data_IF_821902489991
#
_entry.id   IF_821902489991
#
_cell.length_a   1.000
_cell.length_b   1.000
_cell.length_c   1.000
_cell.angle_alpha   90.00
_cell.angle_beta   90.00
_cell.angle_gamma   90.00
#
_symmetry.space_group_name_H-M   'P 1'
#
loop_
_entity.id
_entity.type
_entity.pdbx_description
1 polymer ?
2 polymer ?
3 non-polymer ?
4 non-polymer ?
5 non-polymer ?
6 non-polymer ?
7 water ?
#
# COMPACT_ATOMS: atom_id res chain seq x y z
N UNK A 1 -4.99 9.78 -9.72
CA UNK A 1 -5.40 8.63 -10.51
C UNK A 1 -5.99 9.06 -11.86
N UNK A 2 -5.37 8.62 -12.96
CA UNK A 2 -5.84 8.89 -14.33
C UNK A 2 -6.58 7.66 -14.85
N UNK A 3 -7.80 7.90 -15.38
CA UNK A 3 -8.62 6.87 -16.01
C UNK A 3 -9.22 5.82 -15.09
N UNK A 4 -9.45 6.19 -13.83
CA UNK A 4 -10.07 5.31 -12.86
C UNK A 4 -11.53 5.68 -12.70
N UNK A 5 -12.05 5.55 -11.49
CA UNK A 5 -13.42 5.88 -11.13
C UNK A 5 -13.40 6.26 -9.64
N UNK A 6 -14.50 6.84 -9.13
CA UNK A 6 -14.62 7.18 -7.73
C UNK A 6 -14.65 5.85 -6.95
N UNK A 7 -13.85 5.74 -5.87
CA UNK A 7 -13.93 4.56 -5.02
C UNK A 7 -15.17 4.80 -4.18
N UNK A 8 -16.25 3.99 -4.26
CA UNK A 8 -17.43 4.26 -3.41
C UNK A 8 -17.03 4.36 -1.94
N UNK A 9 -17.62 5.33 -1.22
CA UNK A 9 -17.34 5.62 0.18
C UNK A 9 -17.33 4.34 1.03
N UNK A 10 -16.17 4.04 1.63
CA UNK A 10 -15.95 2.88 2.48
C UNK A 10 -15.39 1.65 1.77
N UNK A 11 -15.18 1.71 0.45
CA UNK A 11 -14.63 0.58 -0.31
C UNK A 11 -13.11 0.50 -0.35
N UNK A 12 -12.44 1.58 0.06
CA UNK A 12 -10.97 1.64 0.17
C UNK A 12 -10.76 2.09 1.64
N UNK A 13 -11.21 1.29 2.65
CA UNK A 13 -11.16 1.79 4.03
C UNK A 13 -9.81 1.89 4.70
N UNK A 14 -8.78 1.39 4.03
CA UNK A 14 -7.40 1.45 4.52
C UNK A 14 -6.68 2.65 3.93
N UNK A 15 -7.32 3.36 2.99
CA UNK A 15 -6.69 4.52 2.38
C UNK A 15 -6.38 5.59 3.41
N UNK A 16 -5.14 6.09 3.36
CA UNK A 16 -4.74 7.18 4.25
C UNK A 16 -4.49 8.45 3.41
N UNK A 17 -4.81 9.62 3.95
CA UNK A 17 -4.49 10.93 3.37
C UNK A 17 -3.49 11.60 4.33
N UNK A 18 -2.31 11.91 3.82
CA UNK A 18 -1.30 12.58 4.62
C UNK A 18 -1.38 14.08 4.32
N UNK A 19 -1.36 14.89 5.37
CA UNK A 19 -1.44 16.35 5.30
C UNK A 19 -0.26 16.98 5.99
N UNK A 20 0.23 18.09 5.45
CA UNK A 20 1.29 18.90 6.08
C UNK A 20 0.79 20.35 6.07
N UNK A 21 0.56 20.94 7.27
CA UNK A 21 -0.02 22.28 7.42
C UNK A 21 -1.42 22.36 6.76
N UNK A 22 -2.19 21.27 6.82
CA UNK A 22 -3.54 21.19 6.27
C UNK A 22 -3.59 20.96 4.76
N UNK A 23 -2.44 20.95 4.09
CA UNK A 23 -2.36 20.74 2.65
C UNK A 23 -2.10 19.28 2.32
N UNK A 24 -2.66 18.78 1.20
CA UNK A 24 -2.51 17.44 0.68
C UNK A 24 -1.02 17.17 0.43
N UNK A 25 -0.47 16.11 1.05
CA UNK A 25 0.93 15.76 0.86
C UNK A 25 1.03 14.48 0.01
N UNK A 26 0.44 13.39 0.50
CA UNK A 26 0.57 12.04 -0.05
C UNK A 26 -0.56 11.18 0.43
N UNK A 27 -0.54 9.94 -0.02
CA UNK A 27 -1.44 8.92 0.45
C UNK A 27 -0.65 7.98 1.34
N UNK A 28 -1.31 6.93 1.78
CA UNK A 28 -0.73 5.93 2.66
C UNK A 28 -1.67 4.77 2.86
N UNK A 29 -1.19 3.73 3.53
CA UNK A 29 -2.03 2.55 3.81
C UNK A 29 -2.01 2.24 5.28
N UNK A 30 -3.18 2.16 5.90
CA UNK A 30 -3.33 1.72 7.27
C UNK A 30 -3.11 0.19 7.30
N UNK A 31 -2.19 -0.29 8.16
CA UNK A 31 -1.88 -1.72 8.27
C UNK A 31 -2.35 -2.38 9.56
N UNK A 32 -2.65 -1.54 10.58
CA UNK A 32 -3.26 -1.91 11.87
C UNK A 32 -3.76 -0.62 12.51
N UNK A 33 -4.11 -0.58 13.81
CA UNK A 33 -4.61 0.67 14.40
C UNK A 33 -3.61 1.81 14.59
N UNK A 34 -2.29 1.55 14.64
CA UNK A 34 -1.34 2.63 14.87
C UNK A 34 -0.33 2.86 13.74
N UNK A 35 -0.25 1.95 12.79
CA UNK A 35 0.78 2.03 11.74
C UNK A 35 0.26 2.24 10.35
N UNK A 36 0.96 3.10 9.59
CA UNK A 36 0.65 3.50 8.23
C UNK A 36 1.90 3.28 7.38
N UNK A 37 1.73 2.69 6.19
CA UNK A 37 2.82 2.50 5.25
C UNK A 37 2.64 3.55 4.17
N UNK A 38 3.71 4.29 3.85
CA UNK A 38 3.69 5.30 2.80
C UNK A 38 5.04 5.22 2.02
N UNK A 39 5.37 6.24 1.19
CA UNK A 39 6.60 6.31 0.42
C UNK A 39 7.57 7.22 1.10
N UNK A 40 8.87 6.84 1.12
CA UNK A 40 9.91 7.67 1.72
C UNK A 40 10.01 9.08 1.06
N UNK A 41 9.84 9.15 -0.29
CA UNK A 41 9.97 10.40 -1.05
C UNK A 41 8.97 11.50 -0.68
N UNK A 42 7.87 11.14 -0.01
CA UNK A 42 6.84 12.07 0.47
C UNK A 42 7.42 13.02 1.52
N UNK A 43 8.55 12.64 2.14
CA UNK A 43 9.12 13.41 3.24
C UNK A 43 10.43 14.12 2.89
N UNK A 44 10.78 14.15 1.59
CA UNK A 44 12.02 14.73 1.07
C UNK A 44 12.14 16.24 1.34
N UNK A 45 11.01 16.97 1.27
CA UNK A 45 10.94 18.42 1.41
C UNK A 45 10.29 18.87 2.72
N UNK A 46 10.05 17.94 3.66
CA UNK A 46 9.41 18.30 4.93
C UNK A 46 10.40 19.01 5.86
N UNK A 47 9.98 20.17 6.41
CA UNK A 47 10.74 20.95 7.39
C UNK A 47 9.97 20.97 8.70
N UNK A 48 8.62 21.12 8.62
CA UNK A 48 7.83 21.04 9.85
C UNK A 48 7.18 19.68 10.12
N UNK A 49 8.00 18.79 10.70
CA UNK A 49 7.68 17.42 11.11
C UNK A 49 6.54 17.33 12.12
N UNK A 50 6.28 18.40 12.89
CA UNK A 50 5.23 18.43 13.91
C UNK A 50 3.82 18.77 13.41
N UNK A 51 3.68 19.10 12.10
CA UNK A 51 2.41 19.43 11.45
C UNK A 51 2.00 18.38 10.41
N UNK A 52 2.49 17.14 10.55
CA UNK A 52 2.17 15.97 9.73
C UNK A 52 0.94 15.31 10.32
N UNK A 53 -0.16 15.22 9.55
CA UNK A 53 -1.42 14.62 9.99
C UNK A 53 -1.77 13.48 9.04
N UNK A 54 -2.30 12.38 9.59
CA UNK A 54 -2.85 11.28 8.83
C UNK A 54 -4.34 11.32 9.02
N UNK A 55 -5.09 11.23 7.92
CA UNK A 55 -6.53 11.19 8.00
C UNK A 55 -7.01 9.84 7.48
N UNK A 56 -7.80 9.10 8.30
CA UNK A 56 -8.44 7.82 7.98
C UNK A 56 -9.93 8.07 7.82
N UNK A 57 -10.63 7.20 7.07
CA UNK A 57 -12.06 7.32 6.82
C UNK A 57 -12.43 8.48 5.91
N UNK A 58 -11.42 9.06 5.25
CA UNK A 58 -11.61 10.16 4.32
C UNK A 58 -12.16 9.64 2.98
N UNK A 59 -12.99 10.46 2.33
CA UNK A 59 -13.57 10.12 1.02
C UNK A 59 -13.62 11.41 0.17
N UNK A 60 -14.46 12.36 0.59
CA UNK A 60 -14.67 13.64 -0.10
C UNK A 60 -13.99 14.76 0.69
N UNK A 61 -12.99 15.40 0.06
CA UNK A 61 -12.21 16.48 0.67
C UNK A 61 -12.96 17.80 0.90
N UNK A 62 -14.11 17.99 0.24
CA UNK A 62 -14.88 19.22 0.36
C UNK A 62 -15.83 19.21 1.56
N UNK A 63 -16.15 18.02 2.09
CA UNK A 63 -17.06 17.96 3.22
C UNK A 63 -16.63 17.04 4.35
N UNK A 64 -16.98 17.40 5.56
CA UNK A 64 -16.77 16.61 6.76
C UNK A 64 -18.04 15.79 6.99
N UNK A 65 -17.96 14.45 6.91
CA UNK A 65 -19.18 13.65 7.15
C UNK A 65 -19.22 12.97 8.51
N UNK A 66 -18.14 13.08 9.27
CA UNK A 66 -18.07 12.50 10.61
C UNK A 66 -17.36 11.16 10.69
N UNK A 67 -17.05 10.52 9.54
CA UNK A 67 -16.32 9.23 9.53
C UNK A 67 -14.80 9.44 9.50
N UNK A 68 -14.35 10.68 9.25
CA UNK A 68 -12.91 10.99 9.17
C UNK A 68 -12.29 10.91 10.54
N UNK A 69 -11.05 10.40 10.64
CA UNK A 69 -10.35 10.36 11.91
C UNK A 69 -8.95 10.88 11.62
N UNK A 70 -8.55 11.96 12.31
CA UNK A 70 -7.23 12.58 12.13
C UNK A 70 -6.34 12.21 13.28
N UNK A 71 -5.06 11.98 12.97
CA UNK A 71 -4.08 11.69 13.99
C UNK A 71 -2.76 12.33 13.59
N UNK A 72 -2.00 12.79 14.58
CA UNK A 72 -0.65 13.33 14.38
C UNK A 72 0.25 12.14 14.12
N UNK A 73 1.22 12.33 13.25
CA UNK A 73 2.20 11.34 12.90
C UNK A 73 3.32 11.55 13.89
N UNK A 74 3.49 10.59 14.81
CA UNK A 74 4.48 10.66 15.89
C UNK A 74 5.88 10.29 15.39
N UNK A 75 5.97 9.39 14.39
CA UNK A 75 7.25 8.91 13.88
C UNK A 75 7.15 8.55 12.40
N UNK A 76 8.21 8.84 11.64
CA UNK A 76 8.34 8.53 10.21
C UNK A 76 9.65 7.72 10.14
N UNK A 77 9.54 6.44 9.82
CA UNK A 77 10.70 5.55 9.76
C UNK A 77 11.01 5.24 8.31
N UNK A 78 12.23 5.52 7.91
CA UNK A 78 12.69 5.36 6.56
C UNK A 78 13.91 4.41 6.55
N UNK A 79 14.04 3.49 5.57
CA UNK A 79 15.26 2.64 5.54
C UNK A 79 16.55 3.42 5.33
N UNK A 80 17.66 2.93 5.90
CA UNK A 80 18.98 3.58 5.79
C UNK A 80 19.44 3.68 4.37
N UNK A 81 18.99 2.76 3.53
CA UNK A 81 19.37 2.62 2.12
C UNK A 81 18.68 3.61 1.18
N UNK A 82 17.54 4.19 1.62
CA UNK A 82 16.84 5.20 0.84
C UNK A 82 17.69 6.48 0.83
N UNK A 83 17.90 7.06 -0.38
CA UNK A 83 18.67 8.30 -0.54
C UNK A 83 17.70 9.41 -1.06
N UNK A 84 17.44 10.52 -0.32
CA UNK A 84 16.53 11.57 -0.85
C UNK A 84 16.89 12.05 -2.26
N UNK A 85 15.86 12.24 -3.07
CA UNK A 85 16.03 12.68 -4.45
C UNK A 85 16.28 11.54 -5.42
N UNK A 86 16.34 10.29 -4.89
CA UNK A 86 16.49 9.07 -5.70
C UNK A 86 15.25 8.17 -5.51
N UNK A 87 15.15 7.08 -6.29
CA UNK A 87 14.01 6.17 -6.39
C UNK A 87 14.05 4.87 -5.58
N UNK A 88 15.25 4.31 -5.31
CA UNK A 88 15.33 2.99 -4.66
C UNK A 88 14.94 3.02 -3.18
N UNK A 89 14.33 1.92 -2.68
CA UNK A 89 13.89 1.77 -1.26
C UNK A 89 12.87 2.85 -0.84
N UNK A 90 11.89 3.13 -1.72
CA UNK A 90 10.88 4.14 -1.51
C UNK A 90 9.73 3.71 -0.60
N UNK A 91 10.01 3.69 0.72
CA UNK A 91 9.05 3.25 1.71
C UNK A 91 9.24 3.99 3.03
N UNK A 92 8.15 4.25 3.72
CA UNK A 92 8.17 4.92 5.03
C UNK A 92 7.13 4.21 5.86
N UNK A 93 7.43 4.05 7.14
CA UNK A 93 6.53 3.45 8.12
C UNK A 93 6.20 4.51 9.16
N UNK A 94 4.92 4.82 9.28
CA UNK A 94 4.46 5.89 10.14
C UNK A 94 3.76 5.39 11.36
N UNK A 95 4.19 5.90 12.53
CA UNK A 95 3.53 5.56 13.78
C UNK A 95 2.56 6.73 14.11
N UNK A 96 1.27 6.41 14.32
CA UNK A 96 0.26 7.42 14.69
C UNK A 96 0.41 7.74 16.18
N UNK A 97 0.16 8.99 16.59
CA UNK A 97 0.31 9.38 18.01
C UNK A 97 -0.66 8.63 18.93
N UNK A 98 -1.88 8.39 18.46
CA UNK A 98 -2.93 7.66 19.15
C UNK A 98 -3.47 6.69 18.12
N UNK A 99 -3.93 5.49 18.52
CA UNK A 99 -4.53 4.58 17.52
C UNK A 99 -5.80 5.15 16.92
N UNK A 100 -6.10 4.76 15.67
CA UNK A 100 -7.39 5.08 15.07
C UNK A 100 -8.39 4.03 15.60
N UNK A 101 -9.67 4.34 15.51
CA UNK A 101 -10.74 3.44 15.90
C UNK A 101 -11.30 2.80 14.62
N UNK A 102 -11.24 1.46 14.56
CA UNK A 102 -11.76 0.68 13.45
C UNK A 102 -13.27 0.78 13.45
N UNK A 103 -13.81 1.02 12.25
CA UNK A 103 -15.25 1.25 12.02
C UNK A 103 -15.46 0.71 10.62
N UNK A 104 -16.70 0.77 10.14
CA UNK A 104 -17.05 0.35 8.77
C UNK A 104 -16.23 1.11 7.74
N UNK A 105 -15.78 2.35 8.08
CA UNK A 105 -15.06 3.24 7.17
C UNK A 105 -13.54 3.31 7.38
N UNK A 106 -13.04 2.71 8.47
CA UNK A 106 -11.60 2.68 8.81
C UNK A 106 -11.19 1.23 9.11
N UNK A 107 -10.50 0.59 8.18
CA UNK A 107 -10.11 -0.82 8.30
C UNK A 107 -8.69 -1.01 7.79
N UNK A 108 -7.77 -1.74 8.47
CA UNK A 108 -6.43 -1.93 7.90
C UNK A 108 -6.40 -2.88 6.71
N UNK A 109 -5.39 -2.73 5.88
CA UNK A 109 -5.13 -3.63 4.77
C UNK A 109 -4.18 -4.67 5.37
N UNK A 110 -4.28 -5.97 4.96
CA UNK A 110 -3.34 -6.97 5.51
C UNK A 110 -1.91 -6.76 5.00
N UNK A 111 -0.91 -6.67 5.92
CA UNK A 111 0.49 -6.65 5.49
C UNK A 111 0.81 -8.17 5.40
N UNK A 112 1.03 -8.72 4.20
CA UNK A 112 1.17 -10.20 4.10
C UNK A 112 2.55 -10.65 4.51
N UNK A 113 2.73 -11.98 4.67
CA UNK A 113 4.05 -12.57 4.94
C UNK A 113 4.83 -12.53 3.63
N UNK A 114 6.19 -12.47 3.71
CA UNK A 114 7.03 -12.40 2.52
C UNK A 114 6.77 -13.54 1.53
N UNK A 115 6.84 -14.80 2.01
CA UNK A 115 6.65 -16.03 1.20
C UNK A 115 5.35 -16.01 0.47
N UNK A 116 4.25 -15.79 1.19
CA UNK A 116 2.92 -15.68 0.59
C UNK A 116 2.91 -14.57 -0.49
N UNK A 117 3.49 -13.38 -0.17
CA UNK A 117 3.54 -12.25 -1.11
C UNK A 117 4.35 -12.59 -2.36
N UNK A 118 5.53 -13.20 -2.21
CA UNK A 118 6.39 -13.56 -3.35
C UNK A 118 5.87 -14.72 -4.19
N UNK A 119 5.41 -15.79 -3.53
CA UNK A 119 4.95 -17.03 -4.16
C UNK A 119 3.57 -16.96 -4.75
N UNK A 120 2.65 -16.22 -4.13
CA UNK A 120 1.26 -16.15 -4.56
C UNK A 120 0.84 -14.74 -5.04
N UNK A 121 0.93 -13.73 -4.15
CA UNK A 121 0.47 -12.37 -4.49
C UNK A 121 1.11 -11.76 -5.71
N UNK A 122 2.42 -12.01 -5.93
CA UNK A 122 3.17 -11.48 -7.07
C UNK A 122 2.68 -12.01 -8.45
N UNK A 123 1.80 -13.05 -8.43
CA UNK A 123 1.21 -13.67 -9.63
C UNK A 123 -0.25 -13.33 -9.84
N UNK A 124 -0.84 -12.48 -8.98
CA UNK A 124 -2.22 -12.01 -9.19
C UNK A 124 -2.01 -10.86 -10.17
N UNK A 125 -2.59 -10.98 -11.38
CA UNK A 125 -2.35 -10.01 -12.44
C UNK A 125 -2.80 -8.60 -12.09
N UNK A 126 -4.06 -8.44 -11.68
CA UNK A 126 -4.61 -7.13 -11.39
C UNK A 126 -4.66 -6.81 -9.89
N UNK A 127 -4.54 -5.51 -9.60
CA UNK A 127 -4.54 -4.93 -8.25
C UNK A 127 -5.06 -3.51 -8.32
N UNK A 128 -5.55 -2.98 -7.18
CA UNK A 128 -6.11 -1.65 -7.13
C UNK A 128 -5.13 -0.61 -6.62
N UNK A 129 -5.12 0.56 -7.26
CA UNK A 129 -4.27 1.69 -6.84
C UNK A 129 -5.20 2.85 -6.59
N UNK A 130 -4.96 3.61 -5.50
CA UNK A 130 -5.89 4.66 -5.12
C UNK A 130 -5.25 5.93 -4.57
N UNK A 131 -6.02 7.01 -4.64
CA UNK A 131 -5.60 8.30 -4.13
C UNK A 131 -6.43 9.48 -4.60
N UNK A 132 -6.06 10.66 -4.10
CA UNK A 132 -6.70 11.94 -4.43
C UNK A 132 -5.76 12.73 -5.33
N UNK A 133 -4.90 12.04 -6.07
CA UNK A 133 -3.97 12.69 -6.99
C UNK A 133 -4.64 13.23 -8.23
N UNK A 134 -3.80 13.67 -9.17
CA UNK A 134 -4.15 14.27 -10.47
C UNK A 134 -5.03 13.34 -11.30
N UNK A 135 -6.13 13.92 -11.79
CA UNK A 135 -7.10 13.24 -12.64
C UNK A 135 -6.58 13.18 -14.09
N UNK A 136 -5.59 14.04 -14.42
CA UNK A 136 -4.92 14.17 -15.73
C UNK A 136 -3.54 14.67 -15.49
N UNK A 137 -2.64 14.42 -16.44
CA UNK A 137 -1.28 14.97 -16.43
C UNK A 137 -1.46 16.50 -16.58
N UNK A 138 -0.83 17.28 -15.68
CA UNK A 138 -0.91 18.76 -15.63
C UNK A 138 -2.36 19.23 -15.35
N UNK A 139 -3.15 18.34 -14.70
CA UNK A 139 -4.53 18.60 -14.36
C UNK A 139 -4.75 18.73 -12.86
N UNK A 140 -5.99 19.04 -12.47
CA UNK A 140 -6.37 19.21 -11.07
C UNK A 140 -6.42 17.85 -10.32
N UNK A 141 -6.21 17.89 -9.00
CA UNK A 141 -6.28 16.70 -8.15
C UNK A 141 -7.76 16.42 -7.86
N UNK A 142 -8.09 15.19 -7.48
CA UNK A 142 -9.45 14.76 -7.18
C UNK A 142 -9.96 15.23 -5.83
N UNK A 143 -11.27 15.55 -5.75
CA UNK A 143 -11.95 15.87 -4.50
C UNK A 143 -12.51 14.58 -3.82
N UNK A 144 -12.81 13.55 -4.62
CA UNK A 144 -13.27 12.26 -4.09
C UNK A 144 -12.23 11.20 -4.38
N UNK A 145 -12.05 10.28 -3.43
CA UNK A 145 -11.11 9.17 -3.56
C UNK A 145 -11.33 8.39 -4.87
N UNK A 146 -10.26 8.24 -5.67
CA UNK A 146 -10.29 7.54 -6.96
C UNK A 146 -9.56 6.20 -6.85
N UNK A 147 -10.03 5.22 -7.60
CA UNK A 147 -9.44 3.87 -7.63
C UNK A 147 -9.27 3.40 -9.08
N UNK A 148 -8.17 2.70 -9.36
CA UNK A 148 -7.84 2.17 -10.66
C UNK A 148 -7.28 0.72 -10.53
N UNK A 149 -7.76 -0.16 -11.40
CA UNK A 149 -7.30 -1.56 -11.51
C UNK A 149 -6.17 -1.58 -12.53
N UNK A 150 -4.98 -2.05 -12.15
CA UNK A 150 -3.78 -2.07 -13.00
C UNK A 150 -3.15 -3.46 -13.06
N UNK A 151 -2.66 -3.91 -14.25
CA UNK A 151 -2.00 -5.22 -14.29
C UNK A 151 -0.52 -5.10 -13.95
N UNK A 152 0.04 -6.12 -13.29
CA UNK A 152 1.46 -6.13 -12.90
C UNK A 152 2.24 -6.79 -14.01
N UNK A 153 3.48 -6.33 -14.19
CA UNK A 153 4.38 -6.79 -15.22
C UNK A 153 5.65 -7.33 -14.61
N UNK A 154 6.26 -8.29 -15.30
CA UNK A 154 7.59 -8.79 -14.93
C UNK A 154 8.53 -7.67 -15.35
N UNK A 155 9.62 -7.44 -14.59
CA UNK A 155 10.55 -6.35 -14.88
C UNK A 155 11.11 -6.38 -16.33
N UNK A 156 11.52 -7.57 -16.84
CA UNK A 156 12.02 -7.76 -18.22
C UNK A 156 11.01 -7.21 -19.24
N UNK A 157 9.73 -7.60 -19.12
CA UNK A 157 8.62 -7.15 -19.97
C UNK A 157 8.38 -5.64 -19.84
N UNK A 158 8.50 -5.07 -18.62
CA UNK A 158 8.31 -3.63 -18.42
C UNK A 158 9.37 -2.86 -19.21
N UNK A 159 10.64 -3.25 -19.06
CA UNK A 159 11.79 -2.65 -19.76
C UNK A 159 11.72 -2.81 -21.29
N UNK A 160 11.21 -3.96 -21.77
CA UNK A 160 11.00 -4.27 -23.19
C UNK A 160 9.79 -3.51 -23.77
N UNK A 161 8.73 -3.28 -22.97
CA UNK A 161 7.53 -2.58 -23.45
C UNK A 161 7.57 -1.07 -23.25
N UNK A 162 8.67 -0.54 -22.68
CA UNK A 162 8.80 0.90 -22.42
C UNK A 162 9.64 1.65 -23.44
N UNK A 163 9.29 2.91 -23.69
CA UNK A 163 10.02 3.81 -24.58
C UNK A 163 11.29 4.25 -23.84
N UNK A 164 12.46 4.06 -24.46
CA UNK A 164 13.73 4.37 -23.80
C UNK A 164 13.99 5.87 -23.59
N UNK A 165 14.37 6.25 -22.35
CA UNK A 165 14.63 7.63 -21.95
C UNK A 165 15.97 7.79 -21.23
N UNK A 166 16.59 8.96 -21.44
CA UNK A 166 17.86 9.33 -20.82
C UNK A 166 17.69 9.67 -19.36
N UNK A 167 18.70 9.30 -18.54
CA UNK A 167 18.74 9.53 -17.09
C UNK A 167 17.57 8.88 -16.31
N UNK A 168 16.74 8.04 -17.01
CA UNK A 168 15.59 7.33 -16.41
C UNK A 168 16.13 6.27 -15.43
N UNK A 169 15.60 6.21 -14.19
CA UNK A 169 16.16 5.27 -13.21
C UNK A 169 15.95 3.81 -13.57
N UNK A 170 16.82 2.94 -13.03
CA UNK A 170 16.75 1.49 -13.22
C UNK A 170 15.60 0.96 -12.40
N UNK A 171 15.01 -0.15 -12.83
CA UNK A 171 13.95 -0.82 -12.09
C UNK A 171 14.61 -1.92 -11.29
N UNK A 172 14.79 -1.68 -9.97
CA UNK A 172 15.46 -2.60 -9.06
C UNK A 172 14.56 -3.71 -8.56
N UNK A 173 15.12 -4.63 -7.76
CA UNK A 173 14.35 -5.71 -7.16
C UNK A 173 13.42 -5.19 -6.03
N UNK A 174 13.53 -3.89 -5.68
CA UNK A 174 12.72 -3.22 -4.64
C UNK A 174 11.55 -2.44 -5.24
N UNK A 175 11.30 -2.68 -6.53
CA UNK A 175 10.27 -2.05 -7.33
C UNK A 175 9.59 -3.07 -8.22
N UNK A 176 8.46 -2.68 -8.81
CA UNK A 176 7.78 -3.42 -9.85
C UNK A 176 6.93 -2.44 -10.66
N UNK A 177 6.70 -2.77 -11.96
CA UNK A 177 5.87 -2.01 -12.88
C UNK A 177 4.46 -2.51 -12.83
N UNK A 178 3.53 -1.59 -13.01
CA UNK A 178 2.14 -1.91 -13.09
C UNK A 178 1.42 -0.80 -13.85
N UNK A 179 0.47 -1.19 -14.69
CA UNK A 179 -0.29 -0.22 -15.45
C UNK A 179 -0.34 -0.45 -16.94
N UNK A 180 -0.43 0.65 -17.69
CA UNK A 180 -0.63 0.66 -19.14
C UNK A 180 0.34 1.59 -19.80
N UNK A 181 0.84 1.20 -21.00
CA UNK A 181 1.77 1.99 -21.82
C UNK A 181 1.05 2.93 -22.80
N UNK A 182 -0.27 2.81 -22.93
CA UNK A 182 -1.08 3.59 -23.88
C UNK A 182 -1.46 5.02 -23.45
N UNK A 183 -1.00 5.42 -22.26
CA UNK A 183 -1.26 6.74 -21.68
C UNK A 183 -2.67 7.00 -21.18
N UNK A 184 -3.47 5.94 -20.98
CA UNK A 184 -4.85 6.12 -20.54
C UNK A 184 -5.10 5.97 -19.04
N UNK A 185 -4.29 5.14 -18.35
CA UNK A 185 -4.52 4.77 -16.96
C UNK A 185 -3.24 4.69 -16.14
N UNK A 186 -3.16 5.45 -15.04
CA UNK A 186 -1.98 5.44 -14.18
C UNK A 186 -2.30 6.03 -12.83
N UNK A 187 -1.39 5.88 -11.89
CA UNK A 187 -1.45 6.60 -10.62
C UNK A 187 -0.49 7.78 -10.92
N UNK A 188 -0.62 8.90 -10.17
CA UNK A 188 0.33 9.97 -10.44
C UNK A 188 0.88 10.57 -9.15
N UNK A 189 1.67 11.66 -9.24
CA UNK A 189 2.40 12.24 -8.13
C UNK A 189 1.64 12.44 -6.83
N UNK A 190 0.41 12.95 -6.90
CA UNK A 190 -0.44 13.21 -5.73
C UNK A 190 -0.95 11.93 -5.08
N UNK A 191 -0.77 10.79 -5.76
CA UNK A 191 -1.19 9.46 -5.25
C UNK A 191 -0.04 8.77 -4.52
N UNK A 192 1.20 9.32 -4.63
CA UNK A 192 2.44 8.85 -4.00
C UNK A 192 2.20 8.40 -2.59
N UNK A 193 2.70 7.21 -2.27
CA UNK A 193 2.58 6.63 -0.94
C UNK A 193 1.34 5.78 -0.76
N UNK A 194 0.40 5.92 -1.68
CA UNK A 194 -0.87 5.20 -1.63
C UNK A 194 -0.74 3.72 -1.85
N UNK A 195 -1.81 2.95 -1.54
CA UNK A 195 -1.74 1.48 -1.69
C UNK A 195 -1.88 0.94 -3.12
N UNK A 196 -1.24 -0.18 -3.35
CA UNK A 196 -1.38 -1.04 -4.51
C UNK A 196 -1.83 -2.31 -3.73
N UNK A 197 -3.13 -2.57 -3.71
CA UNK A 197 -3.82 -3.62 -2.97
C UNK A 197 -4.23 -4.80 -3.87
N UNK A 198 -3.86 -6.03 -3.46
CA UNK A 198 -4.06 -7.29 -4.19
C UNK A 198 -5.08 -8.19 -3.49
N UNK A 199 -6.09 -8.64 -4.25
CA UNK A 199 -7.13 -9.52 -3.73
C UNK A 199 -6.72 -10.99 -3.91
N UNK A 200 -6.89 -11.79 -2.84
CA UNK A 200 -6.60 -13.22 -2.87
C UNK A 200 -7.50 -13.95 -1.92
N UNK A 201 -8.35 -14.80 -2.49
CA UNK A 201 -9.29 -15.64 -1.75
C UNK A 201 -10.13 -14.88 -0.70
N UNK A 202 -10.72 -13.77 -1.14
CA UNK A 202 -11.64 -12.97 -0.33
C UNK A 202 -11.01 -11.92 0.57
N UNK A 203 -9.68 -11.78 0.52
CA UNK A 203 -8.98 -10.82 1.39
C UNK A 203 -8.04 -9.94 0.61
N UNK A 204 -7.93 -8.64 1.00
CA UNK A 204 -7.00 -7.71 0.33
C UNK A 204 -5.67 -7.57 1.08
N UNK A 205 -4.57 -7.50 0.32
CA UNK A 205 -3.23 -7.40 0.88
C UNK A 205 -2.44 -6.29 0.27
N UNK A 206 -1.48 -5.73 1.04
CA UNK A 206 -0.56 -4.68 0.57
C UNK A 206 0.59 -5.29 -0.22
N UNK A 207 0.66 -4.98 -1.54
CA UNK A 207 1.75 -5.48 -2.39
C UNK A 207 2.67 -4.37 -2.93
N UNK A 208 2.18 -3.14 -2.98
CA UNK A 208 2.99 -2.05 -3.53
C UNK A 208 2.64 -0.70 -2.98
N UNK A 209 3.48 0.28 -3.24
CA UNK A 209 3.28 1.66 -2.80
C UNK A 209 3.49 2.54 -4.07
N UNK A 210 2.59 3.51 -4.36
CA UNK A 210 2.73 4.46 -5.48
C UNK A 210 4.05 5.17 -5.26
N UNK A 211 4.98 5.00 -6.17
CA UNK A 211 6.34 5.51 -5.99
C UNK A 211 6.78 6.53 -7.04
N UNK A 212 6.94 6.11 -8.31
CA UNK A 212 7.42 6.97 -9.37
C UNK A 212 7.01 6.52 -10.79
N UNK A 213 7.37 7.35 -11.77
CA UNK A 213 7.15 7.11 -13.18
C UNK A 213 7.60 8.32 -13.97
N UNK A 214 7.22 8.37 -15.26
CA UNK A 214 7.51 9.48 -16.16
C UNK A 214 6.24 10.32 -16.35
N UNK A 215 6.37 11.62 -16.14
CA UNK A 215 5.27 12.56 -16.27
C UNK A 215 4.11 12.13 -15.41
N UNK A 216 3.00 11.71 -16.09
CA UNK A 216 1.76 11.26 -15.48
C UNK A 216 0.90 10.64 -16.60
N UNK A 217 0.75 9.29 -16.61
CA UNK A 217 0.03 8.51 -17.63
C UNK A 217 0.59 8.82 -19.05
N UNK A 218 1.91 8.79 -19.15
CA UNK A 218 2.71 9.05 -20.35
C UNK A 218 2.78 7.82 -21.24
N UNK A 219 2.43 7.99 -22.53
CA UNK A 219 2.50 6.94 -23.55
C UNK A 219 3.92 6.34 -23.54
N UNK A 220 3.99 5.01 -23.55
CA UNK A 220 5.24 4.27 -23.53
C UNK A 220 5.82 4.07 -22.15
N UNK A 221 5.09 4.47 -21.09
CA UNK A 221 5.61 4.36 -19.72
C UNK A 221 4.60 3.81 -18.74
N UNK A 222 5.07 2.91 -17.86
CA UNK A 222 4.28 2.29 -16.79
C UNK A 222 4.54 2.97 -15.44
N UNK A 223 3.65 2.71 -14.48
CA UNK A 223 3.82 3.16 -13.11
C UNK A 223 4.83 2.25 -12.43
N UNK A 224 5.64 2.81 -11.56
CA UNK A 224 6.63 2.05 -10.79
C UNK A 224 6.21 2.11 -9.32
N UNK A 225 6.14 0.94 -8.68
CA UNK A 225 5.67 0.77 -7.30
C UNK A 225 6.74 0.16 -6.45
N UNK A 226 6.81 0.56 -5.17
CA UNK A 226 7.76 -0.04 -4.23
C UNK A 226 7.30 -1.49 -4.00
N UNK A 227 8.22 -2.43 -4.06
CA UNK A 227 7.90 -3.84 -3.88
C UNK A 227 7.96 -4.13 -2.37
N UNK A 228 6.79 -3.99 -1.73
CA UNK A 228 6.56 -4.16 -0.30
C UNK A 228 7.07 -5.50 0.28
N UNK A 229 7.01 -6.60 -0.50
CA UNK A 229 7.44 -7.95 -0.05
C UNK A 229 8.91 -7.98 0.40
N UNK A 230 9.75 -7.02 -0.09
CA UNK A 230 11.16 -6.93 0.31
C UNK A 230 11.30 -6.35 1.70
N UNK A 231 10.20 -5.74 2.22
CA UNK A 231 10.22 -4.99 3.47
C UNK A 231 9.48 -5.57 4.63
N UNK A 232 8.84 -6.74 4.47
CA UNK A 232 8.03 -7.37 5.51
C UNK A 232 8.71 -7.49 6.87
N UNK A 233 9.87 -8.17 6.91
CA UNK A 233 10.64 -8.39 8.14
C UNK A 233 11.10 -7.07 8.74
N UNK A 234 11.53 -6.12 7.88
CA UNK A 234 11.96 -4.77 8.26
C UNK A 234 10.79 -4.04 8.95
N UNK A 235 9.59 -4.08 8.36
CA UNK A 235 8.38 -3.46 8.90
C UNK A 235 7.94 -4.06 10.23
N UNK A 236 7.88 -5.41 10.28
CA UNK A 236 7.46 -6.19 11.45
C UNK A 236 8.36 -5.94 12.65
N UNK A 237 9.68 -5.91 12.43
CA UNK A 237 10.65 -5.68 13.49
C UNK A 237 10.47 -4.26 14.04
N UNK A 238 10.26 -3.28 13.17
CA UNK A 238 10.02 -1.90 13.63
C UNK A 238 8.71 -1.75 14.37
N UNK A 239 7.64 -2.46 13.95
CA UNK A 239 6.34 -2.36 14.67
C UNK A 239 6.40 -2.94 16.09
N UNK A 240 7.39 -3.79 16.37
CA UNK A 240 7.58 -4.37 17.69
C UNK A 240 8.50 -3.48 18.55
N UNK A 241 9.07 -2.39 17.96
CA UNK A 241 10.03 -1.53 18.65
C UNK A 241 9.39 -0.39 19.43
N UNK A 242 10.08 0.04 20.49
CA UNK A 242 9.61 1.15 21.31
C UNK A 242 9.79 2.47 20.58
N UNK A 243 8.83 3.43 20.72
CA UNK A 243 9.04 4.73 20.07
C UNK A 243 10.35 5.40 20.54
N UNK A 244 10.96 6.21 19.64
CA UNK A 244 12.18 6.97 19.91
C UNK A 244 11.86 8.47 19.84
N UNK A 245 12.60 9.33 20.61
CA UNK A 245 12.37 10.79 20.51
C UNK A 245 12.70 11.29 19.10
N UNK A 246 11.96 12.31 18.63
CA UNK A 246 12.14 12.88 17.30
C UNK A 246 11.23 12.20 16.28
N UNK A 247 10.78 12.95 15.28
CA UNK A 247 9.86 12.42 14.29
C UNK A 247 10.56 11.48 13.31
N UNK A 248 11.53 11.97 12.56
CA UNK A 248 12.25 11.15 11.61
C UNK A 248 13.21 10.15 12.27
N UNK A 249 13.12 8.88 11.88
CA UNK A 249 14.03 7.82 12.28
C UNK A 249 14.53 7.09 11.01
N UNK A 250 15.85 7.00 10.82
CA UNK A 250 16.42 6.20 9.75
C UNK A 250 16.77 4.88 10.41
N UNK A 251 16.24 3.77 9.90
CA UNK A 251 16.47 2.45 10.48
C UNK A 251 17.24 1.57 9.53
N UNK A 252 18.22 0.81 10.04
CA UNK A 252 19.02 -0.06 9.15
C UNK A 252 18.19 -0.99 8.27
N UNK A 253 18.55 -1.03 6.99
CA UNK A 253 17.95 -1.94 6.03
C UNK A 253 19.13 -2.67 5.36
N UNK A 254 19.12 -4.02 5.28
CA UNK A 254 18.07 -4.96 5.74
C UNK A 254 17.85 -4.97 7.25
N UNK B 1 5.33 -27.95 -1.07
CA UNK B 1 3.86 -27.90 -1.15
C UNK B 1 3.35 -26.46 -1.26
N UNK B 2 3.83 -25.56 -0.37
CA UNK B 2 3.44 -24.13 -0.35
C UNK B 2 3.73 -23.39 -1.66
N UNK B 3 4.80 -23.83 -2.36
CA UNK B 3 5.24 -23.29 -3.65
C UNK B 3 4.13 -23.33 -4.70
N UNK B 4 3.35 -24.44 -4.72
CA UNK B 4 2.24 -24.67 -5.65
C UNK B 4 0.84 -24.39 -5.06
N UNK B 5 0.12 -23.45 -5.71
CA UNK B 5 -1.26 -23.03 -5.39
C UNK B 5 -1.48 -22.70 -3.89
N UNK B 6 -0.43 -22.11 -3.28
CA UNK B 6 -0.36 -21.66 -1.91
C UNK B 6 -0.54 -22.82 -0.91
N UNK B 7 -0.17 -24.04 -1.35
CA UNK B 7 -0.29 -25.28 -0.59
C UNK B 7 -1.72 -25.60 -0.23
N UNK B 8 -2.66 -25.00 -0.97
CA UNK B 8 -4.09 -25.10 -0.73
C UNK B 8 -4.60 -24.13 0.33
N UNK B 9 -3.69 -23.38 1.00
CA UNK B 9 -4.08 -22.43 2.04
C UNK B 9 -4.84 -21.20 1.52
N UNK B 10 -5.75 -20.69 2.33
CA UNK B 10 -6.47 -19.46 2.03
C UNK B 10 -5.53 -18.26 2.24
N UNK B 11 -4.70 -18.31 3.30
CA UNK B 11 -3.75 -17.23 3.60
C UNK B 11 -2.31 -17.72 3.62
N UNK B 12 -1.66 -17.86 4.79
CA UNK B 12 -0.24 -18.25 4.87
C UNK B 12 0.00 -19.72 4.90
N UNK B 13 1.14 -20.15 4.35
CA UNK B 13 1.54 -21.55 4.22
C UNK B 13 2.98 -21.71 4.72
N UNK B 14 3.20 -22.71 5.62
CA UNK B 14 4.50 -23.10 6.17
C UNK B 14 4.76 -24.55 5.77
N UNK B 15 5.96 -24.82 5.20
CA UNK B 15 6.37 -26.17 4.83
C UNK B 15 7.02 -26.85 6.03
N UNK B 16 6.86 -28.18 6.15
CA UNK B 16 7.46 -28.96 7.23
C UNK B 16 8.19 -30.21 6.71
N UNK B 17 8.50 -31.17 7.63
CA UNK B 17 9.18 -32.45 7.38
C UNK B 17 8.69 -33.15 6.10
N UNK B 18 9.35 -32.79 4.98
CA UNK B 18 9.02 -33.31 3.66
C UNK B 18 7.59 -32.98 3.23
N UNK B 19 6.71 -34.01 3.28
CA UNK B 19 5.29 -33.98 2.87
C UNK B 19 4.28 -33.28 3.83
N UNK B 20 4.76 -32.67 4.93
CA UNK B 20 3.87 -31.96 5.87
C UNK B 20 3.73 -30.48 5.49
N UNK B 21 2.55 -29.91 5.77
CA UNK B 21 2.22 -28.53 5.45
C UNK B 21 1.30 -27.95 6.52
N UNK B 22 1.53 -26.70 6.94
CA UNK B 22 0.64 -26.01 7.87
C UNK B 22 0.16 -24.67 7.29
N UNK B 23 -1.17 -24.50 7.24
CA UNK B 23 -1.75 -23.23 6.86
C UNK B 23 -1.85 -22.41 8.12
N UNK B 24 -1.74 -21.10 7.96
CA UNK B 24 -1.85 -20.16 9.06
C UNK B 24 -2.63 -18.96 8.56
N UNK B 25 -3.06 -18.13 9.48
CA UNK B 25 -3.85 -16.95 9.20
C UNK B 25 -3.16 -15.73 9.79
N UNK B 26 -3.53 -14.54 9.30
CA UNK B 26 -3.10 -13.24 9.82
C UNK B 26 -3.84 -13.09 11.17
N UNK B 27 -3.35 -12.22 12.05
CA UNK B 27 -4.05 -11.98 13.30
C UNK B 27 -5.43 -11.41 13.02
N UNK B 28 -6.38 -11.64 13.92
CA UNK B 28 -7.78 -11.28 13.69
C UNK B 28 -8.55 -12.35 12.92
N UNK B 29 -7.90 -13.50 12.66
CA UNK B 29 -8.46 -14.70 11.97
C UNK B 29 -8.04 -15.98 12.69
N UNK B 30 -8.83 -17.07 12.54
CA UNK B 30 -8.51 -18.41 13.08
C UNK B 30 -8.70 -19.42 11.96
N UNK B 31 -7.89 -20.46 11.96
CA UNK B 31 -7.92 -21.53 10.96
C UNK B 31 -9.06 -22.48 11.31
N UNK B 32 -9.84 -22.88 10.28
CA UNK B 32 -10.94 -23.82 10.46
C UNK B 32 -10.40 -25.26 10.47
N UNK B 33 -11.25 -26.24 10.85
CA UNK B 33 -10.87 -27.67 10.94
C UNK B 33 -10.45 -28.28 9.62
N UNK B 34 -10.84 -27.65 8.46
CA UNK B 34 -10.38 -28.17 7.15
C UNK B 34 -8.85 -27.97 7.01
N UNK B 35 -8.30 -27.12 7.87
CA UNK B 35 -6.88 -26.82 7.93
C UNK B 35 -6.38 -25.87 6.89
N UNK B 36 -7.27 -25.25 6.09
CA UNK B 36 -6.91 -24.33 5.01
C UNK B 36 -7.59 -22.97 5.13
N UNK B 37 -8.88 -22.96 5.51
CA UNK B 37 -9.74 -21.77 5.60
C UNK B 37 -9.49 -20.97 6.84
N UNK B 38 -9.61 -19.63 6.68
CA UNK B 38 -9.45 -18.62 7.70
C UNK B 38 -10.76 -17.92 7.92
N UNK B 39 -11.18 -17.82 9.16
CA UNK B 39 -12.42 -17.15 9.52
C UNK B 39 -12.13 -15.94 10.47
N UNK B 40 -12.76 -14.77 10.28
CA UNK B 40 -12.49 -13.63 11.18
C UNK B 40 -12.83 -13.91 12.64
N UNK B 41 -11.99 -13.46 13.57
CA UNK B 41 -12.27 -13.60 15.01
C UNK B 41 -12.63 -12.25 15.62
N UNK B 42 -12.50 -11.17 14.82
CA UNK B 42 -12.72 -9.78 15.26
C UNK B 42 -13.76 -9.11 14.37
N UNK B 43 -14.32 -7.98 14.84
CA UNK B 43 -15.30 -7.22 14.08
C UNK B 43 -14.73 -6.64 12.78
N UNK B 44 -13.48 -6.12 12.82
CA UNK B 44 -12.87 -5.48 11.65
C UNK B 44 -11.55 -6.12 11.27
N UNK B 45 -11.60 -7.37 10.72
CA UNK B 45 -10.36 -8.03 10.32
C UNK B 45 -9.74 -7.28 9.13
N UNK B 46 -8.39 -7.32 9.02
CA UNK B 46 -7.66 -6.67 7.93
C UNK B 46 -8.12 -7.22 6.56
N UNK B 47 -8.06 -6.37 5.54
CA UNK B 47 -8.32 -6.78 4.16
C UNK B 47 -9.75 -7.13 3.79
N UNK B 48 -10.72 -6.82 4.66
CA UNK B 48 -12.15 -7.04 4.37
C UNK B 48 -12.90 -5.73 4.43
N UNK B 49 -13.81 -5.51 3.45
CA UNK B 49 -14.59 -4.28 3.30
C UNK B 49 -15.94 -4.44 3.97
N UNK B 50 -16.13 -3.88 5.19
CA UNK B 50 -17.43 -4.05 5.89
C UNK B 50 -18.70 -3.73 5.11
N UNK B 51 -18.72 -2.65 4.31
CA UNK B 51 -19.93 -2.31 3.55
C UNK B 51 -20.28 -3.39 2.52
N UNK B 52 -19.23 -4.01 1.91
CA UNK B 52 -19.43 -5.12 0.97
C UNK B 52 -19.80 -6.43 1.72
N UNK B 53 -19.17 -6.73 2.87
CA UNK B 53 -19.42 -7.93 3.69
C UNK B 53 -20.83 -7.99 4.28
N UNK B 54 -21.40 -6.83 4.63
CA UNK B 54 -22.75 -6.71 5.23
C UNK B 54 -23.85 -6.60 4.16
N UNK B 55 -23.44 -6.63 2.88
CA UNK B 55 -24.31 -6.56 1.71
C UNK B 55 -24.56 -7.97 1.14
X LIG C 1 7.77 11.37 -8.80
X LIG C 1 9.88 10.36 -8.26
X LIG C 1 8.56 10.69 -7.90
X LIG C 1 10.41 10.74 -9.55
X LIG C 1 9.56 11.44 -10.47
X LIG C 1 8.25 11.74 -10.09
X LIG C 1 12.35 10.52 -11.09
X LIG C 1 6.37 11.77 -8.38
X LIG C 1 9.46 14.56 -3.44
X LIG C 1 10.09 9.06 -6.23
X LIG C 1 10.48 13.80 -4.02
X LIG C 1 3.88 8.68 -13.62
X LIG C 1 3.28 7.50 -13.24
X LIG C 1 3.26 7.16 -11.89
X LIG C 1 3.85 8.00 -10.87
X LIG C 1 4.48 9.22 -11.33
X LIG C 1 4.48 9.55 -12.72
X LIG C 1 3.78 7.71 -9.46
X LIG C 1 4.30 8.60 -8.56
X LIG C 1 4.97 9.81 -9.03
X LIG C 1 5.05 10.11 -10.40
X LIG C 1 5.52 10.62 -8.05
X LIG C 1 6.40 12.72 -7.21
X LIG C 1 6.08 12.38 -6.05
X LIG C 1 6.84 14.00 -7.56
X LIG C 1 10.71 9.66 -7.37
X LIG C 1 11.72 10.35 -9.79
X LIG C 1 13.81 10.45 -10.83
X LIG C 1 11.91 9.47 -12.09
X LIG C 1 11.08 8.21 -5.59
X LIG C 1 7.09 15.00 -6.52
X LIG C 1 8.25 14.61 -5.58
X LIG C 1 9.29 13.84 -6.15
X LIG C 1 10.40 13.43 -5.39
X LIG C 1 8.31 15.01 -4.18
X LIG C 1 7.20 15.97 -3.34
X LIG C 1 7.91 16.68 -2.33
X LIG C 1 6.43 16.77 -4.21
X LIG C 1 6.12 14.85 -2.46
X LIG C 1 5.59 13.65 -3.21
X LIG C 1 4.91 15.59 -1.94
X LIG C 1 2.61 5.99 -11.56
X LIG D 1 -14.53 14.38 4.04
X LIG E 1 -3.37 12.20 17.78
X LIG E 1 -4.82 12.19 18.05
X LIG E 1 -2.67 12.50 19.01
X LIG E 1 -2.93 10.93 17.30
X LIG E 1 -3.09 13.21 16.82
X LIG F 1 8.87 3.06 -17.06
X LIG F 1 8.31 4.13 -16.24
X LIG F 1 9.34 1.98 -16.21
X LIG F 1 7.85 2.51 -17.97
X LIG F 1 10.00 3.62 -17.81
X LIG G 1 0.34 -6.63 11.46
X LIG G 1 -1.05 -7.01 11.72
X LIG G 1 0.97 -6.23 12.71
X LIG G 1 1.06 -7.77 10.87
X LIG G 1 0.39 -5.51 10.52
X LIG H 1 7.08 22.02 5.22
X LIG H 1 7.26 20.96 6.22
X LIG H 1 8.10 23.06 5.38
X LIG H 1 5.79 22.67 5.39
X LIG H 1 7.20 21.44 3.88
X LIG I 1 14.16 12.40 5.19
X LIG I 1 14.47 11.23 4.43
X LIG I 1 14.41 13.66 4.40
X LIG I 1 13.83 14.78 5.07
X LIG I 1 15.87 13.93 4.18
X LIG I 1 16.04 14.81 3.08
X LIG J 1 -12.44 -0.89 -3.76
X LIG J 1 -11.37 -1.41 -2.96
X LIG J 1 -13.02 -1.97 -4.66
X LIG J 1 -13.55 -3.05 -3.88
X LIG J 1 -14.09 -1.40 -5.57
X LIG J 1 -13.53 -0.62 -6.61
X LIG K 1 5.45 18.97 -0.03
X LIG K 1 4.24 19.33 -0.70
X LIG K 1 6.44 20.11 -0.06
X LIG K 1 6.67 20.51 -1.42
X LIG K 1 6.01 21.30 0.75
X LIG K 1 5.69 20.93 2.08
#
# INVERSE_FOLDING_TARGET
IVGGKVCPKGECPWQVLLLVNGAQLCGGTLINTIWVVSAAHCFDKIKNWRNLIAVLGEHDLSEHDGDEQSRRVAQVIIPSTYVPGTTNHDIALLRLHQPVVLTDHVVPLCLPERTFSERTLAFVRFSLVSGWGQLLDRGATALELMVLNVPRLMTQDCLQQSRKVGDSPNITEYMFCAGYSDGSKDSCKGDSGGPHATHYRGTWYLTGIVSWGQGCATVGHFGVYTRVSQYIEWLQKLMRSEPRPGVLLRAPFP
ICVNENGGCEQYCSDHTGTKRSCRCHEGYSLLADGVSCTPTVEYPCGKIPILEKR
2KF C13 C18 C17 C19 C20 C21 C24 C12 C34 C27 C33 C1 N2 C3 C4 C5 C6 C7 C8 C9 C10 N11 C14 O15 N16 O22 O23 C25 C26 C28 C29 C30 C31 C32 C35 S36 O37 O38 C39 C40 C41 N42
CA CA
SO4 S O1 O2 O3 O4
SO4 S O1 O2 O3 O4
SO4 S O1 O2 O3 O4
SO4 S O1 O2 O3 O4
GOL C1 O1 C2 O2 C3 O3
GOL C1 O1 C2 O2 C3 O3
GOL C1 O1 C2 O2 C3 O3
#
